data_IF_629318575622
#
_entry.id   IF_629318575622
#
_cell.length_a   1.000
_cell.length_b   1.000
_cell.length_c   1.000
_cell.angle_alpha   90.00
_cell.angle_beta   90.00
_cell.angle_gamma   90.00
#
_symmetry.space_group_name_H-M   'P 1'
#
loop_
_entity.id
_entity.type
_entity.pdbx_description
1 polymer ?
#
# COMPACT_ATOMS: atom_id res chain seq x y z
N UNK A 1 16.51 10.40 9.33
CA UNK A 1 17.05 11.68 10.83
C UNK A 1 16.22 12.31 11.45
N UNK A 2 16.26 12.28 12.23
CA UNK A 2 15.76 13.02 13.06
C UNK A 2 15.64 14.90 12.54
N UNK A 3 14.48 15.49 12.73
CA UNK A 3 14.64 16.57 12.21
C UNK A 3 15.26 17.87 12.60
N UNK A 4 16.12 17.69 14.27
CA UNK A 4 16.93 17.99 14.62
C UNK A 4 18.81 18.17 14.23
N UNK A 5 18.47 16.76 13.39
CA UNK A 5 19.89 16.22 12.69
C UNK A 5 20.45 17.19 11.45
N UNK A 6 19.37 17.43 11.02
CA UNK A 6 19.00 17.97 9.39
C UNK A 6 18.89 19.43 9.36
N UNK A 7 18.34 20.01 10.47
CA UNK A 7 18.48 20.94 10.96
C UNK A 7 20.41 21.59 11.64
N UNK A 8 20.90 21.07 12.64
CA UNK A 8 22.56 20.69 12.67
C UNK A 8 23.34 20.74 11.91
N UNK A 9 22.94 19.76 10.52
CA UNK A 9 23.90 19.29 9.36
C UNK A 9 23.89 20.99 8.73
N UNK A 10 22.38 21.58 8.25
CA UNK A 10 22.54 22.93 7.57
C UNK A 10 23.16 24.14 8.62
N UNK A 11 23.03 23.93 9.75
CA UNK A 11 23.25 24.86 10.54
C UNK A 11 24.93 24.82 10.21
N UNK A 12 25.72 23.91 10.10
CA UNK A 12 27.16 23.68 9.58
C UNK A 12 27.36 24.21 8.26
N UNK A 13 26.58 24.43 7.27
CA UNK A 13 26.72 24.74 6.15
C UNK A 13 27.63 25.78 5.85
N UNK A 14 28.61 26.00 5.01
CA UNK A 14 29.14 27.05 4.74
C UNK A 14 28.25 27.96 3.86
N UNK A 15 28.14 29.12 4.12
CA UNK A 15 27.33 30.17 3.51
C UNK A 15 28.15 30.49 2.19
N UNK A 16 27.46 30.01 0.92
CA UNK A 16 27.93 30.63 -0.38
C UNK A 16 28.99 31.84 -0.59
N UNK A 17 30.04 31.86 -0.22
CA UNK A 17 31.22 33.25 0.02
C UNK A 17 30.37 33.86 -1.83
N UNK A 18 29.91 35.27 -1.20
CA UNK A 18 29.49 36.31 -2.53
C UNK A 18 28.16 36.30 -2.20
N UNK A 19 27.21 36.22 -2.23
CA UNK A 19 25.63 37.13 -2.14
C UNK A 19 25.33 37.48 -0.80
N UNK A 20 25.51 38.49 -0.24
CA UNK A 20 25.06 39.19 0.90
C UNK A 20 23.85 39.74 0.52
N UNK A 21 22.78 38.81 0.59
CA UNK A 21 21.35 39.11 0.32
C UNK A 21 20.79 40.17 1.61
N UNK A 22 19.95 41.13 0.95
CA UNK A 22 19.44 42.30 2.13
C UNK A 22 18.43 41.22 2.97
N UNK A 23 17.86 40.34 2.54
CA UNK A 23 17.19 38.74 3.57
C UNK A 23 17.66 38.44 4.71
N UNK A 24 19.09 38.24 4.89
CA UNK A 24 19.99 37.51 5.41
C UNK A 24 19.34 37.28 7.20
N UNK A 25 19.12 38.47 7.76
CA UNK A 25 18.96 38.26 9.21
C UNK A 25 17.29 37.87 9.66
N UNK A 26 16.34 38.33 8.32
CA UNK A 26 15.04 37.72 8.41
C UNK A 26 14.93 36.12 7.87
N UNK A 27 15.99 35.25 6.88
CA UNK A 27 16.15 33.97 7.20
C UNK A 27 16.22 33.41 8.26
N UNK A 28 17.28 34.06 8.68
CA UNK A 28 18.01 33.48 10.25
C UNK A 28 17.10 33.32 11.31
N UNK A 29 16.41 34.26 11.38
CA UNK A 29 15.11 34.46 12.44
C UNK A 29 13.85 33.49 11.79
N UNK A 30 13.62 33.24 10.60
CA UNK A 30 12.64 32.27 10.24
C UNK A 30 13.12 31.12 10.05
N UNK A 31 14.43 30.84 9.75
CA UNK A 31 14.71 29.18 10.00
C UNK A 31 15.08 28.65 11.77
N UNK A 32 15.69 29.85 12.30
CA UNK A 32 15.33 29.67 14.05
C UNK A 32 13.68 29.38 14.34
N UNK A 33 13.03 29.86 13.94
CA UNK A 33 11.71 29.71 14.26
C UNK A 33 10.90 28.09 14.20
N UNK A 34 11.21 27.94 12.27
CA UNK A 34 10.34 26.67 11.97
C UNK A 34 11.57 25.69 12.36
N UNK A 35 12.37 25.85 13.27
CA UNK A 35 13.61 24.60 14.03
C UNK A 35 12.95 24.69 14.52
N UNK A 36 12.41 25.34 15.83
CA UNK A 36 12.23 25.43 16.88
C UNK A 36 10.84 23.94 17.94
N UNK A 37 11.33 23.44 18.80
CA UNK A 37 10.85 22.23 19.16
C UNK A 37 9.25 22.07 19.31
N UNK A 38 8.90 23.04 19.65
CA UNK A 38 7.14 23.61 19.74
C UNK A 38 6.56 23.73 18.63
N UNK A 39 7.34 24.02 17.79
CA UNK A 39 6.13 24.26 16.37
C UNK A 39 6.46 22.56 15.57
N UNK A 40 7.52 22.09 15.75
CA UNK A 40 7.18 20.44 15.26
C UNK A 40 6.15 19.90 16.01
N UNK A 41 6.48 19.71 17.47
CA UNK A 41 5.27 19.20 18.03
C UNK A 41 3.77 19.61 18.06
N UNK A 42 3.59 21.35 17.84
CA UNK A 42 2.14 22.25 17.39
C UNK A 42 1.64 21.19 16.12
N UNK A 43 2.54 21.09 15.06
CA UNK A 43 2.31 20.80 13.65
C UNK A 43 2.03 19.30 13.91
N UNK A 44 2.65 18.94 14.37
CA UNK A 44 2.19 17.03 15.11
C UNK A 44 0.97 16.88 15.44
N UNK A 45 0.54 17.69 16.32
CA UNK A 45 -0.40 17.39 17.44
C UNK A 45 -2.08 17.98 16.39
N UNK A 46 -1.81 19.02 15.34
CA UNK A 46 -2.59 19.04 14.42
C UNK A 46 -2.67 17.95 13.43
N UNK A 47 -1.24 17.24 13.05
CA UNK A 47 -1.75 16.01 11.84
C UNK A 47 -2.73 14.76 12.89
N UNK A 48 -1.96 14.57 14.31
CA UNK A 48 -3.09 13.55 14.86
C UNK A 48 -4.31 14.46 15.35
N UNK A 49 -4.45 15.87 15.24
CA UNK A 49 -6.00 16.06 15.15
C UNK A 49 -6.96 15.38 13.70
N UNK A 50 -6.33 15.71 12.52
CA UNK A 50 -6.29 15.55 11.35
C UNK A 50 -6.68 13.52 11.48
N UNK A 51 -5.83 13.13 11.83
CA UNK A 51 -6.28 11.38 11.72
C UNK A 51 -7.59 10.86 12.52
N UNK A 52 -7.57 11.60 13.13
CA UNK A 52 -8.63 11.43 14.35
C UNK A 52 -10.18 11.88 13.63
N UNK A 53 -10.21 13.49 13.20
CA UNK A 53 -11.06 13.49 12.45
C UNK A 53 -11.37 12.93 11.08
N UNK A 54 -10.49 11.64 10.40
CA UNK A 54 -10.74 10.78 9.30
C UNK A 54 -11.37 9.85 9.79
N UNK A 55 -10.42 9.35 11.34
CA UNK A 55 -11.09 8.18 11.61
C UNK A 55 -12.62 8.05 12.41
N UNK A 56 -13.44 9.47 12.42
CA UNK A 56 -14.88 9.44 12.69
C UNK A 56 -15.70 9.96 11.52
N UNK A 57 -14.77 9.70 10.39
CA UNK A 57 -15.50 9.71 8.91
C UNK A 57 -16.55 8.41 8.56
N UNK A 58 -17.31 8.28 9.45
CA UNK A 58 -18.17 7.16 8.80
C UNK A 58 -19.31 7.33 8.11
N UNK A 59 -19.78 6.10 7.28
CA UNK A 59 -20.63 6.16 6.32
C UNK A 59 -22.00 6.98 6.79
N UNK A 60 -22.45 6.18 8.24
CA UNK A 60 -23.50 6.54 9.25
C UNK A 60 -23.63 7.50 9.74
N UNK A 61 -22.17 8.63 9.88
CA UNK A 61 -22.67 9.46 10.47
C UNK A 61 -23.47 10.94 10.19
N UNK A 62 -23.90 11.22 11.20
CA UNK A 62 -24.90 12.58 11.11
C UNK A 62 -24.59 13.56 10.18
N UNK A 63 -25.59 14.35 9.13
CA UNK A 63 -25.04 15.13 7.84
C UNK A 63 -24.19 16.58 8.78
N UNK A 64 -24.59 16.89 9.89
CA UNK A 64 -23.66 18.05 10.90
C UNK A 64 -22.66 17.79 10.86
N UNK A 65 -22.44 16.62 11.54
CA UNK A 65 -20.98 15.93 11.73
C UNK A 65 -20.12 15.78 10.64
N UNK A 66 -20.36 15.23 9.39
CA UNK A 66 -19.55 14.99 7.88
C UNK A 66 -19.26 16.93 7.53
N UNK A 67 -20.25 17.77 7.45
CA UNK A 67 -19.88 19.10 7.24
C UNK A 67 -18.90 19.73 7.81
N UNK A 68 -18.69 19.94 9.39
CA UNK A 68 -17.73 19.90 10.19
C UNK A 68 -16.36 19.55 9.59
N UNK A 69 -16.32 17.59 9.61
CA UNK A 69 -15.06 17.15 9.16
C UNK A 69 -14.65 17.67 7.77
N UNK A 70 -15.29 17.92 7.03
CA UNK A 70 -15.05 18.76 5.73
C UNK A 70 -14.82 19.97 6.03
N UNK A 71 -14.66 20.66 6.74
CA UNK A 71 -14.42 21.87 7.13
C UNK A 71 -13.09 22.08 7.71
N UNK A 72 -12.86 20.94 8.99
CA UNK A 72 -11.61 20.82 9.30
C UNK A 72 -10.09 20.47 8.10
N UNK A 73 -10.63 19.66 7.62
CA UNK A 73 -10.29 18.54 6.56
C UNK A 73 -9.54 19.69 5.34
N UNK A 74 -10.40 20.79 5.07
CA UNK A 74 -9.82 21.72 4.28
C UNK A 74 -8.67 22.83 5.07
N UNK A 75 -9.18 23.05 6.43
CA UNK A 75 -8.21 23.81 7.31
C UNK A 75 -6.96 23.44 7.52
N UNK A 76 -7.20 21.87 7.89
CA UNK A 76 -6.14 21.53 8.03
C UNK A 76 -4.83 21.40 6.58
N UNK A 77 -5.60 20.95 5.79
CA UNK A 77 -5.13 21.58 4.38
C UNK A 77 -4.22 23.04 4.18
N UNK A 78 -4.66 23.95 4.27
CA UNK A 78 -4.51 25.14 4.41
C UNK A 78 -3.18 25.34 5.15
N UNK A 79 -3.04 24.99 6.52
CA UNK A 79 -2.40 24.94 7.54
C UNK A 79 -0.70 24.14 7.31
N UNK A 80 -0.79 22.92 6.68
CA UNK A 80 0.24 22.06 6.14
C UNK A 80 0.59 22.53 5.22
N UNK A 81 0.17 23.48 3.86
CA UNK A 81 0.38 24.45 2.98
C UNK A 81 1.16 25.34 2.99
N UNK A 82 0.42 26.20 3.80
CA UNK A 82 1.29 27.25 4.70
C UNK A 82 2.48 27.21 4.92
N UNK A 83 2.80 25.73 5.93
CA UNK A 83 4.10 25.24 6.81
C UNK A 83 4.97 25.20 5.52
N UNK A 84 4.68 24.12 4.81
CA UNK A 84 5.14 23.33 3.27
C UNK A 84 6.07 24.72 3.13
N UNK A 85 5.25 25.66 2.09
CA UNK A 85 5.58 27.14 1.70
C UNK A 85 6.75 27.75 2.62
N UNK A 86 6.59 27.96 3.89
CA UNK A 86 7.48 28.52 4.49
C UNK A 86 8.62 27.78 4.42
N UNK A 87 8.63 26.36 4.35
CA UNK A 87 10.23 25.63 4.81
C UNK A 87 10.74 26.03 3.17
N UNK A 88 9.57 26.15 2.02
CA UNK A 88 10.23 26.16 1.01
C UNK A 88 10.80 27.34 0.58
N UNK A 89 10.47 28.29 1.12
CA UNK A 89 11.05 29.79 1.32
C UNK A 89 12.34 30.14 2.11
N UNK A 90 12.48 29.08 3.06
CA UNK A 90 13.81 29.83 3.96
C UNK A 90 14.73 28.87 3.88
N UNK A 91 14.78 27.14 2.88
CA UNK A 91 15.62 26.38 3.12
C UNK A 91 15.45 26.07 1.56
N UNK A 92 14.37 26.40 0.82
CA UNK A 92 14.63 26.37 -0.83
C UNK A 92 14.98 24.60 -1.08
N UNK A 93 15.76 24.56 -2.30
CA UNK A 93 15.65 23.19 -3.44
C UNK A 93 15.86 21.82 -2.05
N UNK A 94 17.16 22.84 -0.58
CA UNK A 94 17.49 21.36 -0.05
C UNK A 94 16.35 20.64 0.69
N UNK A 95 15.06 21.41 0.58
CA UNK A 95 14.23 20.85 1.62
C UNK A 95 13.57 19.50 0.90
N UNK A 96 13.79 19.60 -0.38
CA UNK A 96 12.91 18.60 -1.30
C UNK A 96 14.33 17.51 -1.31
N UNK A 97 15.14 17.50 -0.86
CA UNK A 97 16.48 16.47 -1.10
C UNK A 97 16.35 15.38 -0.27
N UNK A 98 15.39 15.72 0.88
CA UNK A 98 15.05 15.00 2.09
C UNK A 98 14.17 14.08 1.49
N UNK A 99 13.87 12.54 1.55
CA UNK A 99 12.98 11.73 0.64
C UNK A 99 11.57 11.89 1.67
N UNK A 100 11.77 11.91 3.43
CA UNK A 100 10.46 12.39 3.96
C UNK A 100 9.91 13.45 3.98
N UNK A 101 10.31 14.47 3.57
CA UNK A 101 9.90 16.25 3.23
C UNK A 101 9.18 16.15 1.89
N UNK A 102 9.82 15.50 0.80
CA UNK A 102 8.94 15.04 -0.74
C UNK A 102 7.90 14.28 -0.53
N UNK A 103 8.11 13.22 0.63
CA UNK A 103 7.20 12.96 0.92
C UNK A 103 5.91 13.40 1.12
N UNK A 104 5.86 14.65 2.36
CA UNK A 104 4.99 15.56 2.98
C UNK A 104 4.55 16.48 1.68
N UNK A 105 5.27 16.91 0.71
CA UNK A 105 5.30 18.03 0.01
C UNK A 105 4.12 16.99 -1.18
N UNK A 106 4.45 15.71 -1.75
CA UNK A 106 3.15 14.72 -2.45
C UNK A 106 1.88 15.19 -1.81
N UNK A 107 2.05 14.96 -0.61
CA UNK A 107 0.89 14.45 0.28
C UNK A 107 0.32 16.09 0.42
N UNK A 108 0.33 16.70 0.51
CA UNK A 108 -0.05 18.19 0.30
C UNK A 108 -0.61 18.52 -1.44
N UNK A 109 -0.18 17.81 -2.18
CA UNK A 109 -0.31 18.30 -3.71
C UNK A 109 -1.29 17.37 -3.56
N UNK A 110 -1.07 15.93 -3.37
CA UNK A 110 -2.62 15.12 -3.57
C UNK A 110 -3.74 15.64 -2.94
N UNK A 111 -3.42 15.81 -1.58
CA UNK A 111 -4.94 16.78 -0.79
C UNK A 111 -5.65 17.70 -1.46
N UNK A 112 -5.18 18.69 -2.21
CA UNK A 112 -5.26 19.71 -3.45
C UNK A 112 -5.78 19.15 -4.34
N UNK A 113 -5.49 18.04 -5.34
CA UNK A 113 -6.14 17.58 -6.30
C UNK A 113 -7.71 16.58 -6.01
N UNK A 114 -7.30 16.23 -4.29
CA UNK A 114 -8.91 15.71 -3.89
C UNK A 114 -9.97 16.85 -3.78
N UNK A 115 -9.74 17.68 -3.63
CA UNK A 115 -10.43 18.60 -3.19
C UNK A 115 -11.15 19.03 -4.81
N UNK A 116 -9.91 19.16 -5.63
CA UNK A 116 -10.43 20.13 -6.72
C UNK A 116 -11.49 18.99 -7.74
N UNK A 117 -10.60 17.40 -7.74
CA UNK A 117 -11.39 16.41 -8.09
C UNK A 117 -13.12 16.07 -7.86
N UNK A 118 -13.03 16.50 -6.26
CA UNK A 118 -14.31 16.45 -5.34
C UNK A 118 -15.32 17.41 -6.42
N UNK A 119 -15.22 18.91 -6.48
CA UNK A 119 -15.80 19.76 -6.93
C UNK A 119 -16.18 19.37 -8.78
N UNK A 120 -15.50 17.93 -9.38
CA UNK A 120 -16.42 18.12 -10.46
C UNK A 120 -16.76 16.83 -10.48
N UNK A 121 -18.34 16.90 -11.17
CA UNK A 121 -19.48 15.94 -10.63
C UNK A 121 -19.65 14.67 -12.09
N UNK A 122 -18.24 14.37 -12.85
CA UNK A 122 -18.35 13.08 -13.54
C UNK A 122 -17.62 12.00 -13.41
N UNK A 123 -16.71 11.89 -12.20
CA UNK A 123 -15.69 11.05 -11.86
C UNK A 123 -16.13 10.20 -10.65
N UNK A 124 -16.54 8.64 -10.50
CA UNK A 124 -16.34 7.44 -10.17
C UNK A 124 -15.28 7.62 -9.09
N UNK A 125 -14.02 8.50 -8.88
CA UNK A 125 -13.30 8.96 -8.07
C UNK A 125 -13.80 8.79 -6.63
N UNK A 126 -14.50 8.68 -5.78
CA UNK A 126 -14.80 8.52 -4.83
C UNK A 126 -14.38 7.79 -4.13
N UNK A 127 -14.39 6.42 -4.52
CA UNK A 127 -13.21 5.18 -4.02
C UNK A 127 -12.13 5.96 -4.23
N UNK A 128 -11.18 6.43 -4.69
CA UNK A 128 -9.54 6.64 -4.84
C UNK A 128 -9.50 7.81 -4.01
N UNK A 129 -10.38 9.01 -4.11
CA UNK A 129 -10.39 10.35 -3.01
C UNK A 129 -10.27 9.58 -1.82
N UNK A 130 -11.34 8.66 -1.02
CA UNK A 130 -10.93 8.18 0.17
C UNK A 130 -10.02 7.16 0.81
N UNK A 131 -9.43 6.75 -1.05
CA UNK A 131 -8.27 5.77 -0.01
C UNK A 131 -6.95 7.00 -0.38
N UNK A 132 -7.44 7.81 -0.77
CA UNK A 132 -5.85 9.26 -0.31
C UNK A 132 -6.08 9.80 0.69
N UNK A 133 -6.73 9.82 1.26
CA UNK A 133 -6.85 10.71 2.73
C UNK A 133 -5.70 9.97 3.45
N UNK A 134 -5.64 8.30 3.60
CA UNK A 134 -4.72 7.36 4.49
C UNK A 134 -3.23 7.83 4.15
N UNK A 135 -3.09 8.58 2.81
CA UNK A 135 -1.43 9.42 3.20
C UNK A 135 -1.67 10.42 3.76
N UNK A 136 -2.58 10.35 5.22
CA UNK A 136 -2.17 11.92 6.06
C UNK A 136 -2.15 11.31 7.01
N UNK A 137 -3.05 9.65 7.43
CA UNK A 137 -1.59 9.11 8.47
C UNK A 137 -0.35 8.73 8.38
N UNK A 138 -0.10 8.62 6.98
CA UNK A 138 1.32 8.39 6.29
C UNK A 138 2.17 9.56 7.03
N UNK A 139 1.95 11.02 6.92
CA UNK A 139 2.46 12.62 7.27
C UNK A 139 2.78 12.20 8.61
N UNK A 140 1.76 11.51 9.54
CA UNK A 140 2.57 11.32 11.01
C UNK A 140 3.71 10.57 11.05
N UNK A 141 3.94 9.70 10.03
CA UNK A 141 5.18 8.82 10.20
C UNK A 141 6.67 9.74 9.73
N UNK A 142 6.25 10.89 8.85
CA UNK A 142 7.39 11.95 8.29
C UNK A 142 7.52 13.05 9.57
N UNK A 143 7.02 12.65 10.18
CA UNK A 143 6.88 13.83 11.39
C UNK A 143 7.50 13.40 13.05
N UNK A 144 7.31 11.87 13.26
CA UNK A 144 7.87 11.00 13.96
C UNK A 144 9.37 10.78 13.79
N UNK A 145 10.43 11.64 14.60
CA UNK A 145 12.19 11.33 13.99
C UNK A 145 12.26 9.79 14.62
N UNK A 146 11.34 9.59 15.78
CA UNK A 146 12.21 7.96 16.00
C UNK A 146 11.31 7.17 14.96
N UNK A 147 10.65 6.65 14.40
CA UNK A 147 10.05 6.68 13.36
C UNK A 147 10.94 6.36 12.53
N UNK A 148 11.27 7.55 11.90
CA UNK A 148 12.31 7.57 10.39
C UNK A 148 13.42 7.14 11.04
N UNK A 149 13.92 6.73 12.11
CA UNK A 149 15.19 6.23 12.23
C UNK A 149 15.02 4.73 12.00
N UNK A 150 13.93 4.08 12.26
CA UNK A 150 13.18 2.56 12.77
C UNK A 150 13.15 2.60 11.28
N UNK A 151 12.58 3.16 10.28
CA UNK A 151 12.30 3.04 8.57
C UNK A 151 13.51 3.22 7.77
N UNK A 152 14.38 3.66 7.87
CA UNK A 152 15.77 3.93 7.15
C UNK A 152 16.66 2.71 7.90
N UNK A 153 16.73 2.22 8.82
CA UNK A 153 16.81 1.00 9.57
C UNK A 153 16.11 -0.12 8.84
N UNK A 154 14.99 -0.68 8.48
CA UNK A 154 14.36 -1.70 7.58
C UNK A 154 14.95 -1.06 6.32
N UNK A 155 14.54 -0.05 6.03
CA UNK A 155 15.43 0.15 4.34
C UNK A 155 16.45 -0.27 4.14
N UNK A 156 17.31 -0.32 5.31
CA UNK A 156 19.09 -0.42 5.16
C UNK A 156 19.14 -2.11 4.58
N UNK A 157 18.29 -2.26 6.17
CA UNK A 157 18.27 -3.67 6.09
C UNK A 157 17.38 -4.60 4.95
N UNK A 158 16.58 -3.71 3.53
CA UNK A 158 16.25 -4.71 3.12
C UNK A 158 17.20 -5.21 1.73
N UNK A 159 17.49 -4.48 1.04
CA UNK A 159 18.52 -4.96 0.09
C UNK A 159 19.34 -6.54 0.90
N UNK A 160 19.69 -6.65 1.99
CA UNK A 160 20.26 -7.71 2.33
C UNK A 160 19.08 -8.67 2.35
N UNK A 161 18.05 -8.36 2.75
CA UNK A 161 17.06 -9.53 2.74
C UNK A 161 16.78 -9.97 1.33
N UNK A 162 16.52 -8.91 0.56
CA UNK A 162 16.56 -9.37 -0.96
C UNK A 162 17.37 -10.30 -1.50
N UNK A 163 18.35 -10.55 -0.99
CA UNK A 163 19.34 -11.58 -1.44
C UNK A 163 18.54 -12.90 -1.13
N UNK A 164 18.47 -13.09 0.11
CA UNK A 164 17.59 -14.40 0.93
C UNK A 164 16.29 -14.65 0.29
N UNK A 165 15.50 -13.42 -0.20
CA UNK A 165 14.81 -13.62 -1.09
C UNK A 165 14.39 -14.25 -2.02
N UNK A 166 15.51 -13.81 -2.97
CA UNK A 166 15.98 -14.40 -4.02
C UNK A 166 16.43 -15.76 -3.80
N UNK A 167 17.13 -16.41 -2.67
CA UNK A 167 17.09 -17.70 -3.14
C UNK A 167 16.08 -18.26 -2.50
N UNK A 168 15.50 -17.89 -1.86
CA UNK A 168 13.92 -18.54 -1.50
C UNK A 168 12.99 -18.79 -2.45
N UNK A 169 12.82 -17.73 -3.42
CA UNK A 169 11.96 -17.66 -5.06
C UNK A 169 12.67 -18.68 -5.75
N UNK A 170 13.66 -19.13 -5.42
CA UNK A 170 14.24 -20.08 -6.74
C UNK A 170 14.31 -21.41 -6.01
N UNK A 171 14.22 -21.50 -4.82
CA UNK A 171 13.68 -22.90 -4.11
C UNK A 171 11.89 -22.98 -4.50
N UNK A 172 11.08 -22.20 -4.37
CA UNK A 172 9.85 -22.23 -4.55
C UNK A 172 9.75 -22.59 -6.20
N UNK A 173 9.99 -22.03 -7.47
CA UNK A 173 10.02 -22.03 -8.37
C UNK A 173 10.32 -23.99 -8.70
N UNK A 174 11.81 -24.36 -8.27
CA UNK A 174 12.10 -25.63 -8.87
C UNK A 174 11.13 -26.75 -7.63
N UNK A 175 10.48 -26.21 -6.62
CA UNK A 175 9.64 -27.50 -6.49
C UNK A 175 8.45 -27.14 -6.76
N UNK A 176 7.98 -25.38 -6.90
CA UNK A 176 6.61 -25.72 -7.64
C UNK A 176 6.89 -26.55 -9.27
N UNK A 177 7.98 -26.07 -10.13
CA UNK A 177 8.10 -26.79 -11.38
C UNK A 177 8.05 -28.56 -11.21
N UNK A 178 8.99 -28.85 -9.97
CA UNK A 178 8.75 -30.34 -9.61
C UNK A 178 7.15 -30.80 -9.51
N UNK A 179 6.50 -29.92 -8.34
CA UNK A 179 5.10 -30.42 -7.81
C UNK A 179 4.58 -30.50 -9.32
N UNK A 180 4.32 -29.54 -10.21
CA UNK A 180 3.55 -29.26 -11.07
C UNK A 180 3.97 -30.43 -12.14
N UNK A 181 4.90 -30.99 -12.45
CA UNK A 181 5.10 -32.10 -13.32
C UNK A 181 4.92 -33.23 -12.98
N UNK A 182 5.05 -33.21 -11.49
CA UNK A 182 4.33 -34.77 -10.81
C UNK A 182 2.88 -35.02 -10.76
N UNK A 183 2.09 -33.69 -10.48
CA UNK A 183 0.51 -34.01 -9.72
C UNK A 183 0.22 -33.03 -11.15
N UNK A 184 0.21 -32.50 -12.35
CA UNK A 184 -0.15 -31.85 -13.03
C UNK A 184 -1.68 -33.10 -13.75
N UNK A 185 -2.85 -32.83 -13.53
CA UNK A 185 -4.14 -33.19 -13.92
C UNK A 185 -4.93 -33.93 -12.46
N UNK A 186 -3.70 -34.49 -11.63
CA UNK A 186 -3.91 -35.62 -10.87
C UNK A 186 -5.26 -34.79 -9.95
N UNK A 187 -5.36 -33.76 -9.50
CA UNK A 187 -5.71 -33.15 -8.82
C UNK A 187 -7.84 -33.07 -8.91
N UNK A 188 -7.75 -32.84 -10.69
CA UNK A 188 -8.79 -32.21 -11.31
C UNK A 188 -9.71 -33.83 -11.56
N UNK A 189 -9.16 -35.13 -11.23
CA UNK A 189 -10.17 -36.22 -11.62
C UNK A 189 -10.86 -36.13 -10.59
N UNK A 190 -11.93 -36.91 -11.39
CA UNK A 190 -13.84 -36.46 -10.63
C UNK A 190 -14.16 -37.97 -11.10
N UNK A 191 -14.92 -38.42 -10.52
CA UNK A 191 -15.68 -40.08 -10.81
C UNK A 191 -17.32 -39.19 -12.10
N UNK A 192 -17.13 -40.15 -12.92
CA UNK A 192 -18.32 -40.26 -13.97
C UNK A 192 -19.25 -41.12 -14.34
N UNK A 193 -20.74 -41.20 -14.55
CA UNK A 193 -21.65 -42.37 -14.84
C UNK A 193 -21.58 -42.23 -16.47
N UNK A 194 -22.35 -43.02 -16.66
CA UNK A 194 -22.91 -43.22 -18.39
C UNK A 194 -24.29 -42.89 -18.13
N UNK A 195 -25.28 -41.94 -18.94
CA UNK A 195 -26.57 -41.70 -18.99
C UNK A 195 -27.28 -43.23 -19.93
N UNK A 196 -27.50 -44.34 -18.98
CA UNK A 196 -27.67 -45.36 -19.96
C UNK A 196 -27.43 -46.34 -20.97
N UNK A 197 -27.59 -46.28 -21.96
CA UNK A 197 -26.55 -47.35 -23.15
C UNK A 197 -26.12 -46.09 -23.89
N UNK A 198 -26.17 -44.62 -23.69
CA UNK A 198 -25.50 -43.82 -24.61
C UNK A 198 -23.72 -43.79 -24.33
N UNK A 199 -23.19 -42.67 -25.38
CA UNK A 199 -21.78 -42.22 -25.42
C UNK A 199 -21.48 -41.13 -24.32
N UNK A 200 -22.76 -41.13 -23.77
CA UNK A 200 -22.39 -39.75 -22.48
C UNK A 200 -22.03 -39.83 -21.29
N UNK A 201 -21.73 -39.36 -20.98
CA UNK A 201 -21.12 -38.99 -19.12
C UNK A 201 -21.49 -37.80 -18.56
N UNK A 202 -22.24 -38.07 -17.23
CA UNK A 202 -22.23 -37.10 -16.52
C UNK A 202 -21.22 -37.07 -15.25
N UNK A 203 -20.73 -36.35 -14.61
CA UNK A 203 -20.28 -35.78 -13.06
C UNK A 203 -21.58 -36.55 -12.26
N UNK A 204 -20.85 -37.27 -11.33
CA UNK A 204 -21.88 -37.18 -10.40
C UNK A 204 -21.80 -36.47 -8.96
N UNK A 205 -22.73 -35.73 -9.04
CA UNK A 205 -23.00 -34.76 -8.13
C UNK A 205 -22.92 -35.06 -6.34
N UNK A 206 -23.36 -36.66 -6.29
CA UNK A 206 -22.88 -37.41 -5.10
C UNK A 206 -21.55 -37.36 -4.63
N UNK A 207 -20.81 -37.75 -6.00
CA UNK A 207 -19.58 -38.50 -5.74
C UNK A 207 -18.30 -37.46 -5.57
N UNK A 208 -18.54 -36.47 -4.30
CA UNK A 208 -17.43 -35.35 -4.85
C UNK A 208 -16.00 -35.03 -4.54
N UNK A 209 -16.10 -36.79 -4.72
CA UNK A 209 -14.28 -36.76 -4.00
C UNK A 209 -13.62 -36.95 -5.12
N UNK A 210 -12.12 -36.76 -5.02
CA UNK A 210 -11.40 -37.31 -5.67
C UNK A 210 -10.79 -38.62 -6.13
N UNK A 211 -10.95 -38.77 -7.52
CA UNK A 211 -10.36 -40.44 -7.78
C UNK A 211 -9.27 -40.64 -8.66
N UNK A 212 -8.50 -41.82 -7.91
CA UNK A 212 -7.04 -42.32 -8.90
C UNK A 212 -7.29 -42.78 -10.19
N UNK A 213 -6.46 -42.95 -11.07
CA UNK A 213 -6.33 -44.16 -12.24
C UNK A 213 -6.34 -45.35 -11.96
N UNK A 214 -5.27 -45.57 -10.76
CA UNK A 214 -4.51 -46.54 -10.53
C UNK A 214 -5.42 -46.79 -9.12
N UNK A 215 -5.99 -48.04 -8.86
CA UNK A 215 -5.80 -48.48 -7.74
C UNK A 215 -4.90 -49.27 -6.50
N UNK A 216 -4.78 -48.99 -5.31
CA UNK A 216 -3.74 -49.91 -4.53
C UNK A 216 -2.99 -49.18 -3.44
N UNK A 217 -2.48 -50.21 -2.88
CA UNK A 217 -2.01 -49.33 -1.68
C UNK A 217 -1.28 -48.59 -1.18
N UNK A 218 -0.62 -47.48 -2.21
CA UNK A 218 0.15 -46.24 -2.29
C UNK A 218 -0.73 -45.85 -3.15
N UNK A 219 -1.99 -45.80 -3.60
CA UNK A 219 -2.67 -44.98 -4.66
C UNK A 219 -3.78 -44.30 -3.99
N UNK A 220 -4.64 -43.49 -5.15
CA UNK A 220 -5.69 -42.38 -4.26
C UNK A 220 -6.71 -43.67 -4.22
N UNK A 221 -8.01 -43.31 -3.87
CA UNK A 221 -9.29 -43.36 -3.87
C UNK A 221 -10.33 -43.88 -5.30
N UNK A 222 -10.55 -45.27 -5.62
CA UNK A 222 -11.17 -45.37 -6.15
C UNK A 222 -12.72 -44.95 -6.57
N UNK A 223 -13.60 -44.78 -7.63
CA UNK A 223 -14.75 -44.75 -7.95
C UNK A 223 -15.75 -45.97 -6.80
N UNK A 224 -16.90 -45.45 -6.88
CA UNK A 224 -17.88 -46.76 -6.58
C UNK A 224 -18.32 -47.36 -7.44
N UNK A 225 -19.07 -48.10 -7.53
CA UNK A 225 -19.89 -49.72 -8.16
C UNK A 225 -20.64 -48.57 -9.28
N UNK A 226 -20.15 -48.70 -10.72
CA UNK A 226 -21.10 -48.26 -11.75
C UNK A 226 -20.73 -46.45 -11.97
N UNK A 227 -19.47 -45.99 -11.57
CA UNK A 227 -18.51 -44.72 -11.96
C UNK A 227 -17.30 -45.21 -12.18
N UNK A 228 -16.71 -44.39 -13.22
CA UNK A 228 -15.40 -44.65 -13.65
C UNK A 228 -14.62 -43.32 -13.53
N UNK A 229 -13.24 -43.28 -13.38
CA UNK A 229 -12.57 -42.26 -13.07
C UNK A 229 -12.25 -41.62 -14.52
N UNK A 230 -12.17 -40.17 -14.79
CA UNK A 230 -11.74 -39.28 -15.84
C UNK A 230 -10.91 -38.57 -15.06
N UNK A 231 -10.35 -37.95 -16.82
CA UNK A 231 -8.98 -37.23 -15.89
C UNK A 231 -9.68 -35.86 -17.33
N UNK A 232 -10.28 -34.61 -16.67
CA UNK A 232 -10.82 -33.39 -17.60
C UNK A 232 -9.97 -33.06 -19.24
N UNK A 233 -9.03 -33.39 -18.93
CA UNK A 233 -8.61 -33.01 -20.18
C UNK A 233 -8.34 -34.01 -21.26
N UNK A 234 -8.30 -34.96 -21.50
CA UNK A 234 -8.90 -36.10 -22.31
C UNK A 234 -10.36 -36.40 -22.68
N UNK A 235 -11.19 -35.36 -22.44
CA UNK A 235 -12.26 -35.36 -22.99
C UNK A 235 -12.70 -35.62 -24.31
N UNK A 236 -12.58 -36.66 -25.26
CA UNK A 236 -13.01 -36.46 -26.63
C UNK A 236 -13.82 -35.42 -27.02
N UNK A 237 -13.27 -34.42 -28.10
CA UNK A 237 -13.82 -33.29 -28.93
C UNK A 237 -15.45 -33.63 -29.11
N UNK A 238 -16.15 -33.32 -28.43
CA UNK A 238 -17.76 -33.97 -28.34
C UNK A 238 -18.48 -34.48 -27.20
N UNK A 239 -17.93 -34.38 -25.93
CA UNK A 239 -18.81 -34.27 -24.57
C UNK A 239 -18.24 -33.51 -23.57
N UNK A 240 -18.15 -32.19 -23.34
CA UNK A 240 -18.46 -31.86 -22.30
C UNK A 240 -19.43 -32.34 -21.94
N UNK A 241 -19.93 -32.72 -20.34
CA UNK A 241 -21.52 -32.37 -19.72
C UNK A 241 -22.12 -30.89 -20.35
#
# INVERSE_FOLDING_TARGET
MPSWQFIRRMGNWPAKEGTTSYWAPLERRGRAFLSHVWFDHFILCLTMLNAITLSLDAPDAKPQLVVVLQELEFWFLVVFTAEMLLKIFFFRVQYLQDGFNLLDAVIVVMGWVTLWLTNTPQVSAFRVLRALRIFRVLKSVSRVGGLKTLINSLLDALPQLAHVLMVVLFFIIVAGAGGLQLFMGVADRRCYQQIGNTTFWELDVYQKQRCSLQVGFFSGRACDAGTTCWEPATFPLGGCP
#
